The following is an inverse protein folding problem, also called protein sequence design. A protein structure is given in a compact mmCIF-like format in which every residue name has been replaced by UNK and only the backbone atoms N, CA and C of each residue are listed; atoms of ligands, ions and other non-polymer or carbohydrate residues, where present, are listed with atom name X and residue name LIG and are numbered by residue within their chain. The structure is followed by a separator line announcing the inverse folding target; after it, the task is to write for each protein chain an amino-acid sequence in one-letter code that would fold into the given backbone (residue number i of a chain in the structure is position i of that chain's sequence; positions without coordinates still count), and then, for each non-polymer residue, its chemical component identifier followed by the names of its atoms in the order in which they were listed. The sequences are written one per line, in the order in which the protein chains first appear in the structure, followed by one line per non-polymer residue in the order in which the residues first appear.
data_IF_243490124070
#
_entry.id   IF_243490124070
#
_cell.length_a   1.000
_cell.length_b   1.000
_cell.length_c   1.000
_cell.angle_alpha   90.00
_cell.angle_beta   90.00
_cell.angle_gamma   90.00
#
_symmetry.space_group_name_H-M   'P 1'
#
loop_
_entity.id
_entity.type
_entity.pdbx_description
1 polymer ?
#
# COMPACT_ATOMS: atom_id res chain seq x y z
N UNK A 1 -45.13 -34.14 -66.12
CA UNK A 1 -44.21 -34.90 -65.73
C UNK A 1 -44.52 -35.90 -64.58
N UNK A 2 -44.73 -37.41 -64.68
CA UNK A 2 -45.55 -38.07 -63.76
C UNK A 2 -44.91 -38.68 -62.31
N UNK A 3 -44.82 -38.27 -61.35
CA UNK A 3 -44.78 -38.77 -60.05
C UNK A 3 -44.56 -39.73 -59.16
N UNK A 4 -43.06 -40.17 -59.98
CA UNK A 4 -42.61 -41.45 -59.13
C UNK A 4 -43.16 -42.17 -58.35
N UNK A 5 -43.55 -43.26 -57.69
CA UNK A 5 -44.39 -43.93 -56.96
C UNK A 5 -43.12 -44.18 -56.43
N UNK A 6 -42.24 -43.97 -55.10
CA UNK A 6 -41.76 -44.69 -54.31
C UNK A 6 -42.49 -46.16 -54.13
N UNK A 7 -42.02 -47.48 -54.23
CA UNK A 7 -42.35 -48.70 -54.36
C UNK A 7 -42.63 -49.08 -52.77
N UNK A 8 -43.46 -50.07 -52.52
CA UNK A 8 -43.56 -50.59 -51.16
C UNK A 8 -42.72 -51.17 -50.95
N UNK A 9 -41.88 -52.34 -51.54
CA UNK A 9 -40.91 -53.16 -51.52
C UNK A 9 -39.63 -52.38 -50.82
N UNK A 10 -39.33 -51.31 -51.49
CA UNK A 10 -38.56 -50.04 -51.01
C UNK A 10 -38.27 -50.41 -49.67
N UNK A 11 -39.58 -49.74 -49.19
CA UNK A 11 -39.61 -49.24 -47.69
C UNK A 11 -40.07 -50.64 -46.95
N UNK A 12 -40.41 -51.87 -46.75
CA UNK A 12 -39.87 -52.54 -46.56
C UNK A 12 -38.24 -53.42 -46.16
N UNK A 13 -37.93 -53.54 -47.43
CA UNK A 13 -36.21 -53.51 -47.35
C UNK A 13 -35.53 -52.58 -46.41
N UNK A 14 -35.51 -51.17 -47.03
CA UNK A 14 -35.19 -50.39 -45.75
C UNK A 14 -35.45 -50.63 -44.43
N UNK A 15 -36.70 -50.53 -43.90
CA UNK A 15 -37.75 -50.76 -42.51
C UNK A 15 -36.49 -51.60 -42.37
N UNK A 16 -36.16 -53.43 -43.13
CA UNK A 16 -35.73 -54.60 -42.15
C UNK A 16 -34.04 -54.13 -42.13
N UNK A 17 -33.38 -53.50 -42.93
CA UNK A 17 -31.88 -52.76 -42.83
C UNK A 17 -31.89 -52.03 -41.43
N UNK A 18 -32.56 -51.52 -41.07
CA UNK A 18 -32.48 -50.62 -40.03
C UNK A 18 -32.74 -51.40 -38.76
N UNK A 19 -33.63 -52.40 -38.58
CA UNK A 19 -33.97 -53.28 -37.68
C UNK A 19 -32.49 -53.90 -37.20
N UNK A 20 -32.19 -54.49 -38.76
CA UNK A 20 -30.54 -55.41 -38.52
C UNK A 20 -29.43 -54.52 -37.78
N UNK A 21 -29.72 -53.24 -38.30
CA UNK A 21 -28.40 -52.14 -37.65
C UNK A 21 -28.57 -51.72 -36.19
N UNK A 22 -30.20 -51.84 -35.37
CA UNK A 22 -30.39 -51.92 -34.43
C UNK A 22 -29.95 -53.05 -33.47
N UNK A 23 -30.54 -54.25 -34.27
CA UNK A 23 -30.13 -55.42 -33.35
C UNK A 23 -28.43 -55.39 -32.85
N UNK A 24 -27.88 -55.21 -34.35
CA UNK A 24 -26.51 -55.31 -33.94
C UNK A 24 -25.93 -54.25 -33.18
N UNK A 25 -26.88 -53.39 -33.07
CA UNK A 25 -25.88 -52.07 -31.83
C UNK A 25 -26.49 -52.65 -30.51
N UNK A 26 -27.13 -53.27 -30.20
CA UNK A 26 -27.85 -54.37 -28.81
C UNK A 26 -26.82 -55.45 -28.54
N UNK A 27 -26.16 -55.85 -29.50
CA UNK A 27 -25.10 -56.56 -28.53
C UNK A 27 -23.44 -56.72 -28.98
N UNK A 28 -23.64 -55.14 -29.55
CA UNK A 28 -22.47 -54.23 -29.58
C UNK A 28 -21.50 -54.38 -28.48
N UNK A 29 -19.94 -54.76 -28.33
CA UNK A 29 -19.32 -54.72 -27.23
C UNK A 29 -19.16 -53.19 -26.50
N UNK A 30 -18.15 -53.29 -25.66
CA UNK A 30 -17.97 -51.71 -25.41
C UNK A 30 -16.93 -50.97 -26.07
N UNK A 31 -16.32 -51.52 -26.49
CA UNK A 31 -15.27 -50.96 -27.43
C UNK A 31 -15.80 -50.99 -29.11
N UNK A 32 -16.49 -52.22 -29.15
CA UNK A 32 -17.26 -51.89 -31.11
C UNK A 32 -17.99 -50.27 -30.91
N UNK A 33 -18.82 -50.05 -29.57
CA UNK A 33 -19.69 -49.17 -29.49
C UNK A 33 -19.01 -47.87 -29.42
N UNK A 34 -17.51 -47.86 -28.60
CA UNK A 34 -16.58 -46.60 -28.76
C UNK A 34 -16.17 -46.28 -30.08
N UNK A 35 -15.61 -47.54 -30.54
CA UNK A 35 -15.29 -47.16 -31.96
C UNK A 35 -16.20 -46.49 -33.20
N UNK A 36 -17.10 -47.07 -32.83
CA UNK A 36 -18.83 -46.70 -33.73
C UNK A 36 -18.97 -44.77 -33.41
N UNK A 37 -19.04 -44.18 -32.05
CA UNK A 37 -19.03 -43.15 -31.54
C UNK A 37 -18.22 -42.40 -32.26
N UNK A 38 -16.90 -43.11 -31.80
CA UNK A 38 -15.66 -42.31 -32.40
C UNK A 38 -15.87 -41.74 -34.10
N UNK A 39 -15.94 -42.68 -35.10
CA UNK A 39 -16.56 -42.67 -35.94
C UNK A 39 -17.46 -41.75 -36.40
N UNK A 40 -18.53 -41.49 -35.80
CA UNK A 40 -19.81 -40.52 -36.17
C UNK A 40 -19.25 -39.08 -35.34
N UNK A 41 -18.29 -39.10 -34.02
CA UNK A 41 -17.89 -38.26 -33.95
C UNK A 41 -16.90 -37.20 -34.87
N UNK A 42 -15.80 -37.96 -35.37
CA UNK A 42 -15.51 -37.28 -36.75
C UNK A 42 -15.73 -37.31 -37.94
N UNK A 43 -16.69 -37.82 -38.29
CA UNK A 43 -17.72 -37.13 -39.23
C UNK A 43 -18.44 -35.68 -38.95
N UNK A 44 -18.71 -35.62 -38.14
CA UNK A 44 -19.16 -34.61 -37.46
C UNK A 44 -18.91 -33.48 -37.08
N UNK A 45 -17.43 -33.60 -37.09
CA UNK A 45 -16.04 -33.00 -36.73
C UNK A 45 -15.94 -32.48 -38.34
N UNK A 46 -15.71 -33.77 -39.33
CA UNK A 46 -15.14 -32.91 -40.42
C UNK A 46 -16.50 -32.40 -41.21
N UNK A 47 -17.35 -32.65 -40.95
CA UNK A 47 -18.91 -32.05 -41.73
C UNK A 47 -19.26 -30.27 -41.06
N UNK A 48 -18.33 -29.98 -39.94
CA UNK A 48 -18.73 -28.47 -39.24
C UNK A 48 -17.50 -28.06 -39.46
N UNK A 49 -16.18 -28.92 -40.25
CA UNK A 49 -15.52 -27.83 -40.59
C UNK A 49 -15.19 -27.49 -41.89
N UNK A 50 -16.46 -28.73 -42.93
CA UNK A 50 -17.16 -28.21 -44.26
C UNK A 50 -17.70 -26.69 -44.38
N UNK A 51 -18.52 -26.54 -42.83
CA UNK A 51 -19.48 -25.91 -42.60
C UNK A 51 -19.28 -24.15 -43.24
N UNK A 52 -20.00 -23.65 -44.36
CA UNK A 52 -19.95 -22.27 -44.52
C UNK A 52 -20.32 -21.29 -43.32
N UNK A 53 -19.89 -19.76 -43.26
CA UNK A 53 -20.14 -18.90 -42.46
C UNK A 53 -21.55 -18.52 -41.99
N UNK A 54 -22.41 -18.88 -43.44
CA UNK A 54 -23.96 -18.64 -43.15
C UNK A 54 -24.36 -20.25 -42.68
N UNK A 55 -23.73 -20.94 -42.63
CA UNK A 55 -24.10 -22.40 -42.15
C UNK A 55 -24.14 -22.66 -41.07
N UNK A 56 -22.88 -22.51 -40.68
CA UNK A 56 -22.85 -22.15 -38.94
C UNK A 56 -23.85 -21.22 -38.38
N UNK A 57 -23.77 -19.96 -38.75
CA UNK A 57 -24.47 -19.27 -38.38
C UNK A 57 -25.95 -19.80 -37.84
N UNK A 58 -26.41 -19.98 -38.77
CA UNK A 58 -27.90 -20.52 -38.78
C UNK A 58 -28.13 -22.34 -38.06
N UNK A 59 -27.05 -22.93 -37.89
CA UNK A 59 -27.24 -24.28 -36.79
C UNK A 59 -26.59 -23.63 -35.60
N UNK A 60 -25.98 -22.51 -35.32
CA UNK A 60 -26.11 -21.82 -33.96
C UNK A 60 -27.30 -21.30 -33.01
N UNK A 61 -28.03 -20.39 -34.35
CA UNK A 61 -29.11 -19.63 -34.22
C UNK A 61 -30.09 -21.10 -33.72
N UNK A 62 -30.09 -21.95 -34.64
CA UNK A 62 -31.39 -23.15 -34.40
C UNK A 62 -31.39 -23.32 -33.07
N UNK A 63 -29.80 -24.28 -32.71
CA UNK A 63 -29.54 -24.71 -31.34
C UNK A 63 -29.56 -23.81 -29.83
N UNK A 64 -29.27 -22.04 -30.31
CA UNK A 64 -30.13 -20.77 -29.29
C UNK A 64 -31.38 -21.22 -29.03
N UNK A 65 -31.80 -20.77 -29.84
CA UNK A 65 -33.96 -21.20 -30.36
C UNK A 65 -34.27 -22.84 -29.71
N UNK A 66 -33.48 -23.47 -29.71
CA UNK A 66 -34.09 -24.56 -28.77
C UNK A 66 -34.03 -24.73 -27.44
N UNK A 67 -32.87 -24.27 -27.17
CA UNK A 67 -32.18 -23.90 -25.86
C UNK A 67 -33.30 -23.73 -25.40
N UNK A 68 -33.63 -21.84 -25.19
CA UNK A 68 -34.45 -21.23 -25.29
C UNK A 68 -35.81 -21.55 -25.00
N UNK A 69 -36.49 -22.04 -26.01
CA UNK A 69 -37.71 -22.54 -26.02
C UNK A 69 -37.91 -23.84 -24.80
N UNK A 70 -36.85 -24.98 -24.63
CA UNK A 70 -36.75 -25.64 -23.68
C UNK A 70 -36.44 -24.68 -22.22
N UNK A 71 -35.75 -23.56 -22.16
CA UNK A 71 -35.83 -22.96 -20.68
C UNK A 71 -36.91 -22.14 -20.60
N UNK A 72 -38.11 -21.90 -21.12
CA UNK A 72 -39.34 -21.43 -21.21
C UNK A 72 -40.25 -22.42 -20.59
N UNK A 73 -39.83 -23.72 -20.96
CA UNK A 73 -41.07 -24.93 -20.45
C UNK A 73 -40.21 -25.72 -19.34
N UNK A 74 -38.96 -24.82 -18.43
CA UNK A 74 -38.44 -25.59 -17.55
C UNK A 74 -39.55 -25.03 -16.15
N UNK A 75 -39.47 -26.16 -15.54
CA UNK A 75 -40.38 -26.41 -14.39
C UNK A 75 -39.07 -25.51 -13.07
N UNK A 76 -39.59 -24.76 -12.06
CA UNK A 76 -38.87 -24.57 -11.01
C UNK A 76 -38.02 -25.38 -10.72
N UNK A 77 -38.26 -26.68 -10.19
CA UNK A 77 -37.16 -27.42 -9.88
C UNK A 77 -36.46 -27.94 -11.29
N UNK A 78 -36.73 -28.15 -12.10
CA UNK A 78 -36.12 -28.72 -13.05
C UNK A 78 -34.51 -27.01 -13.36
N UNK A 79 -35.51 -25.83 -13.50
CA UNK A 79 -34.31 -24.42 -13.39
C UNK A 79 -33.44 -25.12 -12.14
N UNK A 80 -33.98 -24.54 -10.64
CA UNK A 80 -33.29 -24.92 -9.60
C UNK A 80 -31.88 -26.02 -9.86
N UNK A 81 -32.06 -26.91 -9.80
CA UNK A 81 -31.44 -28.53 -10.42
C UNK A 81 -30.29 -27.25 -11.16
N UNK A 82 -30.81 -26.91 -12.74
CA UNK A 82 -29.51 -26.53 -13.36
C UNK A 82 -29.46 -25.72 -13.11
N UNK A 83 -29.34 -24.84 -12.39
CA UNK A 83 -28.80 -23.29 -11.68
C UNK A 83 -27.74 -23.49 -10.96
N UNK A 84 -28.03 -25.22 -10.03
CA UNK A 84 -26.99 -25.63 -8.96
C UNK A 84 -25.59 -26.35 -9.35
N UNK A 85 -25.95 -26.94 -10.82
CA UNK A 85 -25.35 -27.81 -11.32
C UNK A 85 -23.79 -26.45 -12.25
N UNK A 86 -24.40 -25.53 -12.98
CA UNK A 86 -24.04 -24.34 -13.22
C UNK A 86 -23.28 -23.92 -12.51
N UNK A 87 -24.14 -23.49 -11.01
CA UNK A 87 -22.97 -22.52 -9.89
C UNK A 87 -21.81 -23.89 -9.32
N UNK A 88 -22.17 -25.20 -9.30
CA UNK A 88 -20.97 -25.84 -8.60
C UNK A 88 -19.92 -25.67 -9.69
N UNK A 89 -19.73 -26.34 -11.42
CA UNK A 89 -19.47 -26.35 -12.23
C UNK A 89 -18.49 -24.82 -12.40
N UNK A 90 -18.70 -23.63 -11.87
CA UNK A 90 -18.29 -22.50 -12.14
C UNK A 90 -17.62 -21.88 -10.59
N UNK A 91 -17.69 -22.98 -9.42
CA UNK A 91 -16.86 -22.90 -8.36
C UNK A 91 -15.81 -24.06 -8.69
N UNK A 92 -16.03 -25.10 -8.92
CA UNK A 92 -15.01 -26.00 -9.85
C UNK A 92 -13.51 -25.06 -10.40
N UNK A 93 -14.35 -24.62 -11.48
CA UNK A 93 -13.85 -23.99 -12.56
C UNK A 93 -12.92 -22.55 -11.67
N UNK A 94 -13.73 -22.03 -10.58
CA UNK A 94 -12.67 -21.25 -9.63
C UNK A 94 -11.56 -21.73 -8.38
N UNK A 95 -11.75 -22.74 -8.30
CA UNK A 95 -11.03 -23.57 -7.76
C UNK A 95 -9.44 -23.81 -7.98
N UNK A 96 -9.99 -24.78 -9.47
CA UNK A 96 -8.73 -25.06 -10.47
C UNK A 96 -8.52 -23.68 -11.30
N UNK A 97 -8.54 -22.04 -10.73
CA UNK A 97 -8.29 -21.26 -11.73
C UNK A 97 -6.25 -21.31 -11.43
N UNK A 98 -5.29 -20.71 -12.38
CA UNK A 98 -4.30 -20.13 -11.61
C UNK A 98 -4.80 -18.82 -11.04
N UNK A 99 -3.13 -18.41 -10.03
CA UNK A 99 -3.04 -16.66 -9.84
C UNK A 99 -3.20 -15.77 -10.46
N UNK A 100 -2.81 -16.06 -11.81
CA UNK A 100 -2.77 -15.04 -13.18
C UNK A 100 -3.81 -15.37 -14.20
N UNK A 101 -4.97 -15.92 -13.71
CA UNK A 101 -6.05 -16.42 -14.04
C UNK A 101 -6.97 -15.46 -13.34
N UNK A 102 -6.87 -15.87 -11.91
CA UNK A 102 -7.48 -15.02 -11.24
C UNK A 102 -7.33 -13.78 -10.96
N UNK A 103 -6.43 -13.23 -11.15
CA UNK A 103 -5.83 -12.04 -11.15
C UNK A 103 -6.91 -10.95 -12.31
N UNK A 104 -6.31 -11.78 -13.39
CA UNK A 104 -7.00 -11.26 -14.64
C UNK A 104 -8.72 -11.02 -14.41
N UNK A 105 -8.71 -11.93 -13.94
CA UNK A 105 -10.33 -12.04 -13.82
C UNK A 105 -11.54 -11.06 -12.39
N UNK A 106 -10.18 -11.14 -11.85
CA UNK A 106 -10.35 -9.62 -11.07
C UNK A 106 -10.22 -8.55 -11.46
N UNK A 107 -9.45 -8.17 -12.18
CA UNK A 107 -9.15 -7.05 -12.83
C UNK A 107 -10.31 -6.44 -13.64
N UNK A 108 -10.58 -7.63 -14.38
CA UNK A 108 -11.97 -7.45 -15.58
C UNK A 108 -13.01 -7.10 -14.33
N UNK A 109 -13.42 -7.60 -13.53
CA UNK A 109 -14.23 -7.17 -13.31
C UNK A 109 -14.34 -6.05 -12.31
N UNK A 110 -13.49 -5.48 -11.77
CA UNK A 110 -12.94 -4.25 -11.07
C UNK A 110 -13.23 -3.36 -12.29
N UNK A 111 -12.79 -3.47 -13.09
CA UNK A 111 -12.86 -2.12 -14.26
C UNK A 111 -14.69 -2.49 -14.72
N UNK A 112 -15.24 -3.47 -15.02
CA UNK A 112 -16.87 -3.21 -15.24
C UNK A 112 -17.71 -2.86 -14.38
N UNK A 113 -16.85 -3.20 -12.47
CA UNK A 113 -17.49 -2.15 -11.73
C UNK A 113 -17.14 -0.86 -11.64
N UNK A 114 -16.30 0.13 -12.14
CA UNK A 114 -15.95 1.28 -12.12
C UNK A 114 -16.32 2.25 -13.51
N UNK A 115 -16.14 1.00 -14.52
CA UNK A 115 -17.54 1.78 -15.50
C UNK A 115 -18.85 1.47 -15.31
N UNK A 116 -19.62 0.65 -14.58
CA UNK A 116 -20.64 0.84 -14.19
C UNK A 116 -21.15 1.90 -13.09
N UNK A 117 -19.63 2.05 -12.64
CA UNK A 117 -20.71 3.50 -11.48
C UNK A 117 -19.86 4.75 -12.28
N UNK A 118 -19.36 4.44 -12.91
CA UNK A 118 -18.76 6.22 -13.60
C UNK A 118 -20.35 6.32 -14.65
N UNK A 119 -21.04 5.56 -15.19
CA UNK A 119 -22.14 5.48 -16.05
C UNK A 119 -23.68 5.68 -15.03
N UNK A 120 -23.55 5.44 -13.09
CA UNK A 120 -24.49 5.70 -12.64
C UNK A 120 -25.19 7.16 -12.65
N UNK A 121 -26.79 6.66 -12.67
CA UNK A 121 -27.54 8.23 -12.27
C UNK A 121 -27.45 8.78 -10.79
N UNK A 122 -27.58 9.90 -10.70
CA UNK A 122 -27.44 10.48 -9.05
C UNK A 122 -28.40 9.69 -8.47
N UNK A 123 -29.77 9.35 -9.08
CA UNK A 123 -30.91 8.75 -7.95
C UNK A 123 -30.18 7.23 -7.95
N UNK A 124 -29.32 6.48 -9.24
CA UNK A 124 -28.97 4.86 -8.77
C UNK A 124 -27.57 4.93 -7.86
N UNK A 125 -26.60 5.99 -7.60
CA UNK A 125 -25.98 6.38 -6.30
C UNK A 125 -26.44 6.68 -5.33
N UNK A 126 -27.62 7.48 -5.38
CA UNK A 126 -27.96 7.68 -4.00
C UNK A 126 -28.70 6.18 -3.27
N UNK A 127 -29.13 5.99 -4.26
CA UNK A 127 -29.74 4.48 -3.97
C UNK A 127 -28.89 3.39 -3.42
N UNK A 128 -28.20 3.51 -4.03
CA UNK A 128 -27.11 2.40 -4.00
C UNK A 128 -26.10 2.60 -2.72
N UNK A 129 -25.59 3.85 -2.37
CA UNK A 129 -24.99 4.47 -1.15
C UNK A 129 -26.13 4.18 0.21
N UNK A 130 -27.40 4.51 -0.05
CA UNK A 130 -28.34 4.18 1.14
C UNK A 130 -28.40 2.34 1.43
N UNK A 131 -28.23 1.63 0.43
CA UNK A 131 -28.41 0.30 0.52
C UNK A 131 -26.86 -0.12 1.25
N UNK A 132 -26.22 0.42 1.03
CA UNK A 132 -24.84 0.16 1.16
C UNK A 132 -24.76 0.60 2.98
N UNK A 133 -25.08 1.78 3.25
CA UNK A 133 -24.98 2.45 4.72
C UNK A 133 -26.11 1.58 5.35
N UNK A 134 -27.07 0.95 5.08
CA UNK A 134 -28.23 0.27 5.67
C UNK A 134 -27.76 -1.19 6.39
N UNK A 135 -27.00 -2.09 4.79
CA UNK A 135 -26.22 -3.05 5.31
C UNK A 135 -25.30 -2.65 6.11
N UNK A 136 -23.99 -1.70 6.16
CA UNK A 136 -23.42 -1.28 7.14
C UNK A 136 -23.63 -1.56 9.00
N UNK A 137 -25.27 -0.54 8.70
CA UNK A 137 -26.11 -0.41 10.25
C UNK A 137 -26.32 -1.69 10.40
N UNK A 138 -27.14 -2.85 9.83
CA UNK A 138 -27.44 -4.27 10.12
C UNK A 138 -26.20 -4.75 10.40
N UNK A 139 -25.12 -5.08 10.28
CA UNK A 139 -23.78 -5.71 10.48
C UNK A 139 -23.07 -5.19 11.43
N UNK A 140 -23.19 -4.15 12.19
CA UNK A 140 -23.04 -3.32 12.92
C UNK A 140 -24.00 -3.76 14.00
N UNK A 141 -25.10 -4.06 14.35
CA UNK A 141 -25.86 -4.39 14.55
C UNK A 141 -25.97 -5.51 15.14
N UNK A 142 -25.65 -6.55 14.37
CA UNK A 142 -25.20 -7.91 14.34
C UNK A 142 -23.98 -8.20 15.27
N UNK A 143 -22.72 -7.17 15.36
CA UNK A 143 -21.63 -7.33 15.95
C UNK A 143 -21.74 -8.17 17.35
N UNK A 144 -20.75 -9.17 17.34
CA UNK A 144 -20.41 -9.51 18.36
C UNK A 144 -19.56 -8.40 19.32
N UNK A 145 -19.30 -8.49 20.89
CA UNK A 145 -18.69 -7.43 21.36
C UNK A 145 -17.16 -7.47 21.44
N UNK A 146 -16.67 -8.92 20.93
CA UNK A 146 -15.49 -8.89 20.34
C UNK A 146 -15.09 -8.10 18.67
N UNK A 147 -15.56 -8.16 18.09
CA UNK A 147 -15.61 -7.70 16.82
C UNK A 147 -15.86 -6.21 16.46
N UNK A 148 -16.88 -5.33 17.67
CA UNK A 148 -16.89 -4.28 18.00
C UNK A 148 -15.63 -3.64 18.32
N UNK A 149 -14.97 -4.13 19.59
CA UNK A 149 -13.70 -4.10 20.20
C UNK A 149 -12.64 -3.89 19.55
N UNK A 150 -12.34 -5.19 18.29
CA UNK A 150 -11.40 -5.15 17.39
C UNK A 150 -11.90 -3.85 15.84
N UNK A 151 -12.48 -3.69 15.76
CA UNK A 151 -13.36 -2.75 15.03
C UNK A 151 -12.60 -1.35 15.66
N UNK A 152 -13.02 -0.76 16.43
CA UNK A 152 -13.25 0.41 17.62
C UNK A 152 -11.64 0.72 17.90
N UNK A 153 -10.88 -0.38 17.91
CA UNK A 153 -9.38 -0.43 18.24
C UNK A 153 -8.83 -0.14 17.06
N UNK A 154 -9.04 -0.51 15.80
CA UNK A 154 -8.73 -0.47 14.37
C UNK A 154 -8.75 0.98 13.69
N UNK A 155 -10.08 1.49 14.67
CA UNK A 155 -10.45 3.05 14.29
C UNK A 155 -9.28 4.21 14.65
N UNK A 156 -8.73 3.34 16.34
CA UNK A 156 -8.26 4.36 16.79
C UNK A 156 -6.91 4.63 16.42
N UNK A 157 -6.11 3.15 16.37
CA UNK A 157 -4.93 3.21 15.41
C UNK A 157 -5.11 3.48 14.10
N UNK A 158 -6.13 3.63 13.44
CA UNK A 158 -6.10 4.48 12.14
C UNK A 158 -6.04 5.68 12.42
N UNK A 159 -6.68 6.50 13.54
CA UNK A 159 -6.42 8.04 13.46
C UNK A 159 -5.54 8.91 14.34
N UNK A 160 -4.70 7.47 15.12
CA UNK A 160 -3.29 7.97 15.93
C UNK A 160 -2.40 7.97 14.34
N UNK A 161 -2.49 6.70 13.40
CA UNK A 161 -1.65 6.95 12.20
C UNK A 161 -1.95 8.10 11.31
N UNK A 162 -2.93 8.31 11.05
CA UNK A 162 -3.00 10.13 10.29
C UNK A 162 -3.02 10.59 11.13
N UNK A 163 -2.84 11.03 12.65
CA UNK A 163 -1.83 12.26 13.11
C UNK A 163 -0.57 12.43 12.71
N UNK A 164 0.21 11.13 13.42
CA UNK A 164 1.35 10.79 12.76
C UNK A 164 2.00 11.63 11.45
N UNK A 165 1.44 10.66 10.29
CA UNK A 165 1.39 11.27 9.20
C UNK A 165 1.45 12.54 9.06
N UNK A 166 0.50 13.57 9.62
CA UNK A 166 0.77 14.96 9.49
C UNK A 166 2.05 15.61 9.77
N UNK A 167 2.14 14.99 11.14
CA UNK A 167 3.09 15.85 12.08
C UNK A 167 4.55 15.29 11.10
N UNK A 168 4.80 14.27 10.96
CA UNK A 168 5.78 13.54 9.83
C UNK A 168 6.25 14.46 8.38
N UNK A 169 4.74 15.18 7.88
CA UNK A 169 4.39 15.54 6.68
C UNK A 169 4.83 17.46 6.74
N UNK A 170 4.66 17.53 8.46
CA UNK A 170 4.94 18.95 8.81
C UNK A 170 6.35 19.24 9.04
N UNK A 171 7.26 18.27 9.54
CA UNK A 171 8.20 17.87 10.08
C UNK A 171 8.93 18.16 8.50
N UNK A 172 8.82 17.06 7.74
CA UNK A 172 9.63 17.38 6.08
C UNK A 172 9.79 18.40 5.43
N UNK A 173 8.01 19.29 5.88
CA UNK A 173 8.27 20.65 5.00
C UNK A 173 9.15 21.89 5.64
N UNK A 174 9.16 21.51 6.84
CA UNK A 174 9.76 22.43 8.08
C UNK A 174 11.34 21.96 7.92
N UNK A 175 11.72 21.04 7.06
CA UNK A 175 13.26 20.39 6.69
C UNK A 175 13.45 21.14 5.63
N UNK A 176 12.47 20.45 4.82
CA UNK A 176 13.06 21.20 3.49
C UNK A 176 12.98 22.95 3.43
N UNK A 177 12.33 23.61 4.16
CA UNK A 177 12.24 25.17 3.99
C UNK A 177 14.09 25.27 4.69
N UNK A 178 14.18 24.54 6.01
CA UNK A 178 15.69 24.69 6.47
C UNK A 178 16.86 24.63 5.77
N UNK A 179 16.65 23.55 4.85
CA UNK A 179 18.06 23.80 3.95
C UNK A 179 17.66 24.37 2.52
N UNK A 180 16.22 25.07 2.11
CA UNK A 180 16.56 25.79 1.23
C UNK A 180 16.77 27.25 1.73
N UNK A 181 16.62 27.34 2.96
CA UNK A 181 16.94 28.76 3.71
C UNK A 181 18.55 28.55 3.95
N UNK A 182 19.13 27.78 4.21
CA UNK A 182 20.50 27.67 4.23
C UNK A 182 21.09 27.44 2.78
N UNK A 183 20.82 27.51 1.42
CA UNK A 183 21.14 27.38 0.58
C UNK A 183 21.07 28.90 0.04
N UNK A 184 19.75 29.61 0.44
CA UNK A 184 20.18 30.72 -0.13
C UNK A 184 20.56 32.23 0.74
N UNK A 185 20.95 31.88 2.04
CA UNK A 185 21.03 32.66 3.54
C UNK A 185 22.67 32.61 4.31
N UNK A 186 23.26 31.45 3.36
CA UNK A 186 24.83 31.62 3.94
C UNK A 186 25.87 31.90 2.24
N UNK A 187 26.27 33.22 2.61
CA UNK A 187 27.50 33.40 1.61
C UNK A 187 28.85 32.39 2.93
N UNK A 188 29.62 32.10 2.05
CA UNK A 188 30.84 31.51 3.11
C UNK A 188 30.82 32.54 4.02
N UNK A 189 30.43 32.20 5.46
CA UNK A 189 31.01 33.07 6.44
C UNK A 189 32.76 33.46 6.36
N UNK A 190 33.32 34.62 6.13
CA UNK A 190 34.76 34.57 6.20
C UNK A 190 34.95 34.07 7.70
N UNK A 191 36.20 33.63 8.11
CA UNK A 191 36.52 33.50 9.36
C UNK A 191 36.96 34.69 9.83
N UNK A 192 36.09 35.41 10.56
CA UNK A 192 36.17 36.33 11.16
C UNK A 192 37.21 36.09 12.52
N UNK A 193 38.32 36.13 12.42
CA UNK A 193 39.77 35.89 13.02
C UNK A 193 39.68 36.95 13.98
N UNK A 194 39.02 36.73 15.28
CA UNK A 194 38.97 38.16 16.33
C UNK A 194 40.63 38.44 17.09
N UNK A 195 41.93 37.64 16.53
CA UNK A 195 43.25 37.80 16.88
C UNK A 195 42.95 37.08 18.30
N UNK A 196 44.57 36.96 18.64
CA UNK A 196 44.38 36.58 20.18
C UNK A 196 43.67 37.24 21.29
N UNK A 197 43.71 36.07 22.17
CA UNK A 197 42.57 36.50 23.56
C UNK A 197 43.57 37.05 24.89
N UNK A 198 44.66 38.68 24.65
CA UNK A 198 45.55 38.30 25.08
C UNK A 198 45.08 39.60 25.93
N UNK A 199 44.56 40.62 26.15
CA UNK A 199 43.99 41.88 26.57
C UNK A 199 43.16 41.42 27.68
N UNK A 200 44.00 42.17 29.23
CA UNK A 200 43.47 41.56 30.55
C UNK A 200 42.71 42.77 31.10
N UNK A 201 41.35 42.14 31.31
CA UNK A 201 40.16 43.79 31.87
C UNK A 201 40.98 43.91 33.37
N UNK A 202 41.30 45.10 33.53
CA UNK A 202 41.99 45.79 34.83
C UNK A 202 40.89 45.34 36.51
N UNK A 203 39.61 45.15 36.05
CA UNK A 203 38.55 44.80 37.09
C UNK A 203 38.43 43.39 37.59
N UNK A 204 38.92 42.20 37.11
CA UNK A 204 38.02 40.96 36.91
C UNK A 204 39.32 39.99 36.92
N UNK A 205 40.40 40.73 36.34
CA UNK A 205 41.59 39.74 35.47
C UNK A 205 41.07 38.89 34.22
N UNK A 206 40.16 38.94 34.07
CA UNK A 206 39.39 38.12 32.69
C UNK A 206 40.26 38.40 31.16
N UNK A 207 40.63 37.79 30.37
CA UNK A 207 41.37 38.02 29.04
C UNK A 207 39.91 38.19 28.00
N UNK A 208 40.35 38.67 27.18
CA UNK A 208 39.06 39.14 25.78
C UNK A 208 40.04 39.69 24.71
N UNK A 209 39.19 39.20 23.72
CA UNK A 209 39.42 39.81 22.02
C UNK A 209 39.91 40.86 21.84
N UNK A 210 40.78 41.39 21.11
CA UNK A 210 41.48 42.68 21.09
C UNK A 210 40.03 43.45 20.24
N UNK A 211 39.30 42.74 19.81
CA UNK A 211 38.05 43.29 18.70
C UNK A 211 36.94 43.20 19.48
N UNK A 212 36.57 43.34 20.57
CA UNK A 212 35.74 42.99 21.58
C UNK A 212 35.42 44.24 21.97
N UNK A 213 36.21 45.71 21.70
CA UNK A 213 36.20 46.93 22.14
C UNK A 213 34.88 47.67 21.28
N UNK A 214 34.01 48.73 22.16
CA UNK A 214 33.38 49.37 21.48
C UNK A 214 34.42 50.15 21.01
N UNK A 215 33.66 51.35 20.10
CA UNK A 215 33.74 51.94 18.94
C UNK A 215 34.93 53.13 19.55
N UNK A 216 34.51 52.89 21.27
CA UNK A 216 35.11 54.50 22.41
C UNK A 216 36.47 53.58 22.69
N UNK A 217 36.84 52.30 22.22
CA UNK A 217 37.94 51.58 23.02
C UNK A 217 38.28 51.27 24.30
N UNK A 218 36.98 50.92 24.72
CA UNK A 218 36.29 50.18 26.36
C UNK A 218 35.58 49.48 25.90
N UNK A 219 36.45 48.30 26.94
CA UNK A 219 35.34 47.18 27.55
C UNK A 219 34.17 47.42 28.12
N UNK A 220 33.13 46.79 28.31
CA UNK A 220 32.01 47.43 28.81
C UNK A 220 31.29 46.08 29.57
N UNK A 221 31.47 44.95 28.62
CA UNK A 221 30.36 43.80 28.73
C UNK A 221 31.49 42.22 29.53
N UNK A 222 32.28 42.44 29.66
CA UNK A 222 32.97 41.73 30.59
C UNK A 222 32.85 41.12 32.32
N UNK A 223 32.35 42.28 32.77
CA UNK A 223 32.52 42.05 34.80
C UNK A 223 31.42 43.10 35.08
N UNK A 224 29.91 43.45 34.14
CA UNK A 224 28.81 44.37 34.18
C UNK A 224 29.68 46.03 34.99
N UNK A 225 31.08 46.45 34.11
CA UNK A 225 31.51 47.49 35.11
C UNK A 225 32.26 47.14 36.46
N UNK A 226 32.29 45.69 36.94
CA UNK A 226 32.97 45.90 38.44
C UNK A 226 32.11 45.48 39.22
N UNK A 227 30.57 45.19 38.68
CA UNK A 227 29.53 44.84 39.82
C UNK A 227 29.40 43.26 39.84
N UNK A 228 29.79 42.55 39.00
CA UNK A 228 29.92 41.06 38.96
C UNK A 228 30.91 40.67 40.20
N UNK A 229 30.73 40.18 41.68
CA UNK A 229 31.44 39.93 42.98
C UNK A 229 32.20 38.76 42.39
N UNK A 230 33.22 38.22 41.97
CA UNK A 230 33.80 36.78 41.77
C UNK A 230 33.50 36.06 43.01
N UNK A 231 32.10 35.60 43.13
CA UNK A 231 32.14 34.71 44.13
C UNK A 231 32.48 33.46 43.34
N UNK A 232 33.70 32.99 44.13
CA UNK A 232 34.66 31.75 43.71
C UNK A 232 33.16 30.49 43.41
N UNK A 233 33.30 30.33 42.63
CA UNK A 233 31.89 29.36 41.75
C UNK A 233 32.73 28.12 42.85
N UNK A 234 31.59 27.70 43.73
CA UNK A 234 31.38 26.66 44.50
C UNK A 234 31.55 25.88 43.21
N UNK A 235 32.20 24.98 42.65
CA UNK A 235 31.58 24.08 41.50
C UNK A 235 31.39 22.46 42.09
N UNK A 236 30.79 22.25 41.89
CA UNK A 236 30.45 20.88 42.90
C UNK A 236 31.53 20.15 42.48
N UNK A 237 32.12 19.46 43.65
CA UNK A 237 33.55 18.77 43.40
C UNK A 237 33.38 17.69 42.01
N UNK A 238 32.22 17.15 41.80
CA UNK A 238 31.61 16.17 41.07
C UNK A 238 32.08 17.22 39.67
N UNK A 239 31.97 18.34 39.28
CA UNK A 239 31.81 18.64 37.96
C UNK A 239 33.03 18.75 37.51
N UNK A 240 33.91 18.61 38.45
CA UNK A 240 35.62 19.48 38.87
C UNK A 240 36.21 18.27 37.66
N UNK A 241 35.83 17.42 38.60
CA UNK A 241 35.96 15.64 37.90
C UNK A 241 35.57 15.28 36.68
N UNK A 242 34.69 15.56 36.47
CA UNK A 242 34.42 15.62 35.15
C UNK A 242 35.03 16.22 34.31
N UNK A 243 35.63 17.33 34.19
CA UNK A 243 36.22 18.59 33.50
C UNK A 243 37.97 18.33 33.31
N UNK A 244 38.37 17.29 34.30
CA UNK A 244 39.66 17.18 34.59
C UNK A 244 40.52 16.37 33.57
N UNK A 245 39.80 15.42 33.02
CA UNK A 245 40.85 14.44 32.32
C UNK A 245 40.98 13.10 33.42
N UNK A 246 40.85 13.08 34.22
CA UNK A 246 41.64 12.15 34.77
C UNK A 246 40.79 10.63 34.91
N UNK A 247 40.22 10.51 34.42
CA UNK A 247 39.39 9.31 34.28
C UNK A 247 38.84 8.72 32.81
N UNK A 248 37.88 8.19 32.74
CA UNK A 248 37.18 7.55 31.12
C UNK A 248 35.86 8.26 31.69
N UNK A 249 35.45 8.19 32.51
CA UNK A 249 34.00 9.14 32.17
C UNK A 249 34.70 10.57 32.03
N UNK A 250 35.45 11.20 32.33
CA UNK A 250 35.45 12.35 32.22
C UNK A 250 36.32 12.63 30.71
N UNK A 251 36.94 11.87 30.03
CA UNK A 251 37.56 11.96 28.79
C UNK A 251 36.40 11.17 28.04
N UNK A 252 35.19 10.89 28.13
CA UNK A 252 33.82 10.95 27.31
C UNK A 252 33.37 11.55 27.50
N UNK A 253 33.01 12.67 28.73
CA UNK A 253 32.16 13.82 28.57
C UNK A 253 32.93 14.81 27.66
N UNK A 254 34.26 14.96 27.94
CA UNK A 254 34.80 16.28 27.55
C UNK A 254 34.55 16.13 25.79
N UNK A 255 34.70 14.88 25.42
CA UNK A 255 34.56 14.94 24.18
C UNK A 255 32.87 14.41 22.96
N UNK A 256 32.37 14.59 24.00
CA UNK A 256 30.60 14.09 24.14
C UNK A 256 29.85 15.74 24.82
N UNK A 257 30.47 17.02 25.40
CA UNK A 257 29.93 17.71 26.01
C UNK A 257 28.98 18.82 25.00
N UNK A 258 29.29 18.60 23.91
CA UNK A 258 28.78 19.31 23.14
C UNK A 258 27.30 18.90 22.48
N UNK A 259 27.27 17.36 22.73
CA UNK A 259 25.89 16.58 22.21
C UNK A 259 25.56 16.77 23.70
N UNK A 260 25.33 16.80 24.79
CA UNK A 260 24.72 16.60 26.02
C UNK A 260 24.41 18.23 26.36
N UNK A 261 24.80 19.42 25.57
CA UNK A 261 24.45 21.07 25.52
C UNK A 261 23.17 20.97 24.49
N UNK A 262 23.03 20.27 23.56
CA UNK A 262 21.80 20.22 22.55
C UNK A 262 20.45 20.12 23.38
N UNK A 263 20.37 19.58 24.56
CA UNK A 263 19.18 19.46 25.30
C UNK A 263 18.57 20.84 26.47
N UNK A 264 19.25 21.43 26.86
CA UNK A 264 19.52 22.65 27.72
C UNK A 264 19.77 24.24 26.74
N UNK A 265 18.85 24.26 26.14
CA UNK A 265 18.81 26.00 25.53
C UNK A 265 18.86 26.79 27.26
N UNK A 266 19.82 27.61 26.86
CA UNK A 266 20.44 28.68 27.99
C UNK A 266 20.80 28.10 28.97
N UNK A 267 21.55 28.19 29.58
CA UNK A 267 22.17 28.33 30.79
C UNK A 267 23.00 28.39 31.02
N UNK A 268 24.11 29.88 31.63
CA UNK A 268 25.06 30.38 32.22
C UNK A 268 26.34 30.58 31.61
N UNK A 269 26.94 32.11 31.18
CA UNK A 269 28.08 32.27 30.82
C UNK A 269 29.05 32.12 32.11
N UNK A 270 28.88 31.38 33.11
CA UNK A 270 30.03 30.15 33.98
C UNK A 270 31.03 29.60 33.09
N UNK A 271 30.35 28.35 32.36
CA UNK A 271 31.30 27.84 31.02
C UNK A 271 31.94 28.50 30.36
N UNK A 272 32.54 29.49 30.42
CA UNK A 272 33.01 30.63 29.65
C UNK A 272 34.56 30.30 30.06
N UNK A 273 34.69 30.38 31.40
CA UNK A 273 36.07 31.26 32.35
C UNK A 273 37.17 29.19 32.23
N UNK A 274 36.76 28.17 32.48
CA UNK A 274 37.18 27.25 32.42
C UNK A 274 37.68 26.79 30.94
N UNK A 275 36.83 27.38 30.14
CA UNK A 275 37.61 27.19 28.49
C UNK A 275 38.77 28.22 28.43
N UNK A 276 38.90 29.14 29.14
CA UNK A 276 39.91 30.12 29.43
C UNK A 276 40.97 29.71 29.92
N UNK A 277 41.13 29.21 31.38
CA UNK A 277 42.21 28.53 32.16
C UNK A 277 43.04 27.17 31.46
N UNK A 278 42.01 26.30 30.31
CA UNK A 278 42.31 24.86 29.72
C UNK A 278 43.13 25.34 28.48
N UNK A 279 42.57 26.15 27.34
CA UNK A 279 43.34 26.66 26.37
C UNK A 279 44.40 27.06 26.04
N UNK A 280 45.10 27.19 27.80
CA UNK A 280 46.68 27.75 27.89
C UNK A 280 47.40 26.48 27.65
N UNK A 281 47.05 25.13 27.82
CA UNK A 281 47.59 24.00 27.89
C UNK A 281 47.24 22.55 26.59
N UNK A 282 46.42 23.38 25.99
CA UNK A 282 46.10 22.78 24.51
C UNK A 282 46.05 22.56 22.95
N UNK A 283 47.34 23.23 22.99
CA UNK A 283 48.05 23.51 21.54
C UNK A 283 49.38 23.02 21.49
N UNK A 284 49.53 21.88 21.46
CA UNK A 284 51.13 21.57 20.43
C UNK A 284 50.50 21.33 19.54
N UNK A 285 52.01 22.01 18.14
CA UNK A 285 51.63 21.67 17.06
C UNK A 285 50.71 20.51 16.30
#
# INVERSE_FOLDING_TARGET
MPKRKRGIAGDAASRRKTIRKRERRVVETEEERSRRFSTMAQRGQVRRAEETEEQRNSRLSEMEQHRNERRVEETEEQRNRRLAVMGQGSQQRRAEETEEQRNIRLAVMAQRGQRRRAEETEEQRNSRLAKMAQRGQERRAEETDEQRNSRLSAMLQHTRERRLNVIEGQNHHQMQTFYAARTVLYPIAEEHNCGEMDNLCLKCGGLYYRDEKNTRGIYTHCCHNGNIIEQASVNPVEMKGLMDGSDELSVHFKNNVRSYQCFNGCSDCTVYRERSVLLQNLWPN
#
